data_IF_025052992767
#
_entry.id   IF_025052992767
#
_cell.length_a   1.000
_cell.length_b   1.000
_cell.length_c   1.000
_cell.angle_alpha   90.00
_cell.angle_beta   90.00
_cell.angle_gamma   90.00
#
_symmetry.space_group_name_H-M   'P 1'
#
loop_
_entity.id
_entity.type
_entity.pdbx_description
1 polymer ?
#
# COMPACT_ATOMS: atom_id res chain seq x y z
N UNK A 1 -10.12 10.64 -55.57
CA UNK A 1 -9.19 9.21 -55.95
C UNK A 1 -8.89 8.26 -54.88
N UNK A 2 -8.86 7.06 -54.64
CA UNK A 2 -8.46 6.46 -53.50
C UNK A 2 -6.55 6.61 -53.79
N UNK A 3 -6.62 6.51 -55.14
CA UNK A 3 -5.14 6.72 -55.01
C UNK A 3 -3.95 8.10 -54.66
N UNK A 4 -4.61 9.10 -54.46
CA UNK A 4 -4.21 10.88 -53.88
C UNK A 4 -4.28 10.45 -52.14
N UNK A 5 -5.35 9.36 -51.73
CA UNK A 5 -5.11 9.42 -50.30
C UNK A 5 -3.98 8.45 -49.96
N UNK A 6 -3.73 7.62 -50.80
CA UNK A 6 -2.46 6.58 -50.34
C UNK A 6 -1.18 7.27 -50.34
N UNK A 7 -1.31 8.15 -51.18
CA UNK A 7 -0.08 9.52 -51.54
C UNK A 7 0.21 9.99 -49.98
N UNK A 8 -0.88 10.66 -49.65
CA UNK A 8 -0.77 11.66 -48.48
C UNK A 8 -0.95 10.64 -47.41
N UNK A 9 -0.60 8.95 -47.18
CA UNK A 9 -0.48 8.52 -45.95
C UNK A 9 0.84 7.92 -46.45
N UNK A 10 1.37 7.61 -47.03
CA UNK A 10 2.89 7.37 -47.87
C UNK A 10 3.78 8.89 -46.72
N UNK A 11 3.63 9.76 -47.69
CA UNK A 11 3.90 10.73 -47.18
C UNK A 11 4.24 11.37 -45.66
N UNK A 12 3.13 11.17 -45.36
CA UNK A 12 2.72 11.17 -43.47
C UNK A 12 3.25 9.89 -42.81
N UNK A 13 3.33 8.72 -43.39
CA UNK A 13 4.52 8.18 -42.39
C UNK A 13 5.83 8.18 -42.81
N UNK A 14 6.25 8.89 -44.14
CA UNK A 14 7.39 9.18 -44.42
C UNK A 14 8.22 10.48 -42.90
N UNK A 15 7.35 11.38 -43.24
CA UNK A 15 7.42 12.14 -42.08
C UNK A 15 7.43 12.20 -40.73
N UNK A 16 6.16 10.81 -40.27
CA UNK A 16 6.60 10.45 -39.05
C UNK A 16 7.75 9.73 -38.64
N UNK A 17 8.40 9.14 -39.68
CA UNK A 17 9.73 8.10 -39.46
C UNK A 17 10.83 8.94 -39.42
N UNK A 18 11.15 10.44 -39.88
CA UNK A 18 12.07 11.30 -40.66
C UNK A 18 12.25 12.53 -39.15
N UNK A 19 10.50 12.48 -37.92
CA UNK A 19 10.97 13.47 -37.61
C UNK A 19 10.64 12.63 -36.04
N UNK A 20 11.74 12.41 -34.91
CA UNK A 20 11.56 11.48 -33.78
C UNK A 20 10.34 12.72 -33.15
N UNK A 21 10.20 14.03 -33.18
CA UNK A 21 9.26 14.73 -31.82
C UNK A 21 7.78 14.35 -32.65
N UNK A 22 7.75 14.17 -33.69
CA UNK A 22 6.40 13.88 -34.61
C UNK A 22 5.84 12.67 -33.93
N UNK A 23 6.96 11.23 -34.27
CA UNK A 23 6.51 10.23 -33.47
C UNK A 23 6.34 9.82 -32.13
N UNK A 24 6.97 10.56 -31.52
CA UNK A 24 6.74 10.88 -29.76
C UNK A 24 5.46 11.20 -29.90
N UNK A 25 5.08 12.70 -30.55
CA UNK A 25 3.36 12.78 -30.46
C UNK A 25 2.61 12.20 -30.83
N UNK A 26 2.80 11.37 -31.55
CA UNK A 26 1.53 10.24 -32.55
C UNK A 26 2.13 9.33 -31.21
N UNK A 27 2.93 9.15 -30.51
CA UNK A 27 3.17 7.77 -29.85
C UNK A 27 2.00 8.33 -28.12
N UNK A 28 2.62 9.53 -27.91
CA UNK A 28 1.86 10.18 -26.58
C UNK A 28 0.13 10.14 -26.96
N UNK A 29 -0.03 10.64 -28.08
CA UNK A 29 -1.68 10.97 -28.65
C UNK A 29 -2.38 9.47 -28.26
N UNK A 30 -1.36 8.35 -29.37
CA UNK A 30 -2.18 7.31 -29.05
C UNK A 30 -2.38 6.36 -27.33
N UNK A 31 -1.12 6.55 -26.47
CA UNK A 31 -1.53 6.28 -25.40
C UNK A 31 -2.61 6.63 -24.38
N UNK A 32 -2.48 8.33 -24.77
CA UNK A 32 -3.63 9.39 -23.85
C UNK A 32 -5.08 8.31 -24.44
N UNK A 33 -5.27 8.56 -26.07
CA UNK A 33 -6.66 7.60 -26.25
C UNK A 33 -6.69 6.35 -25.66
N UNK A 34 -5.77 5.06 -25.13
CA UNK A 34 -6.10 4.08 -24.78
C UNK A 34 -6.40 4.26 -23.22
N UNK A 35 -5.64 4.98 -22.52
CA UNK A 35 -5.93 5.42 -21.21
C UNK A 35 -7.62 6.07 -21.22
N UNK A 36 -7.91 6.89 -21.91
CA UNK A 36 -9.35 7.89 -21.91
C UNK A 36 -10.41 6.08 -22.09
N UNK A 37 -10.11 5.48 -23.51
CA UNK A 37 -10.77 4.31 -23.23
C UNK A 37 -10.69 3.47 -22.96
N UNK A 38 -9.79 3.06 -22.13
CA UNK A 38 -9.56 1.86 -21.04
C UNK A 38 -9.36 2.27 -19.48
N UNK A 39 -9.18 3.12 -19.01
CA UNK A 39 -8.43 4.09 -18.15
C UNK A 39 -9.84 3.56 -16.77
N UNK A 40 -9.18 2.94 -15.70
CA UNK A 40 -10.11 2.92 -14.36
C UNK A 40 -9.60 3.64 -13.35
N UNK A 41 -10.19 3.54 -12.26
CA UNK A 41 -9.62 4.30 -10.91
C UNK A 41 -9.19 3.38 -10.55
N UNK A 42 -7.66 3.72 -9.61
CA UNK A 42 -7.89 3.13 -8.70
C UNK A 42 -8.32 2.45 -7.27
N UNK A 43 -8.49 1.35 -7.57
CA UNK A 43 -8.88 0.64 -6.33
C UNK A 43 -8.80 0.37 -5.09
N UNK A 44 -6.63 0.29 -5.12
CA UNK A 44 -6.11 0.59 -3.62
C UNK A 44 -5.84 2.15 -3.26
N UNK A 45 -5.82 2.19 -1.81
CA UNK A 45 -5.34 3.62 -1.21
C UNK A 45 -3.74 3.32 -0.34
N UNK A 46 -3.27 3.95 -0.65
CA UNK A 46 -1.72 3.86 0.14
C UNK A 46 -1.74 4.56 1.33
N UNK A 47 -1.93 3.94 2.43
CA UNK A 47 -1.84 4.51 4.10
C UNK A 47 -0.66 4.53 4.19
N UNK A 48 -0.70 6.10 4.42
CA UNK A 48 1.10 6.67 4.49
C UNK A 48 1.75 6.12 6.16
N UNK A 49 0.56 6.01 7.33
CA UNK A 49 1.11 4.49 8.51
C UNK A 49 0.07 3.67 9.09
N UNK A 50 -0.12 2.67 8.83
CA UNK A 50 -0.99 1.61 10.18
C UNK A 50 -0.22 2.63 11.12
N UNK A 51 -1.23 3.04 12.42
CA UNK A 51 -0.55 3.35 13.59
C UNK A 51 0.50 1.99 13.66
N UNK A 52 1.31 2.59 14.65
CA UNK A 52 2.71 2.00 15.44
C UNK A 52 2.28 1.27 16.12
N UNK A 53 2.29 -0.19 15.19
CA UNK A 53 1.51 -1.36 16.23
C UNK A 53 3.44 -1.17 16.99
N UNK A 54 3.65 -1.21 18.18
CA UNK A 54 3.89 -0.89 19.64
C UNK A 54 4.03 -2.69 19.77
N UNK A 55 5.79 -3.34 19.25
CA UNK A 55 5.84 -4.50 19.72
C UNK A 55 5.15 -5.13 20.65
N UNK A 56 4.97 -4.17 22.09
CA UNK A 56 4.07 -4.40 23.15
C UNK A 56 3.10 -4.99 23.07
N UNK A 57 2.12 -4.45 21.91
CA UNK A 57 0.48 -4.72 21.69
C UNK A 57 0.57 -6.20 21.41
N UNK A 58 1.48 -6.90 20.76
CA UNK A 58 1.44 -8.25 20.85
C UNK A 58 1.73 -9.31 21.90
N UNK A 59 2.09 -8.64 22.76
CA UNK A 59 2.01 -9.74 24.46
C UNK A 59 1.06 -9.73 24.71
N UNK A 60 0.54 -10.58 25.70
CA UNK A 60 -1.04 -11.36 26.13
C UNK A 60 -0.93 -10.45 27.33
N UNK A 61 -1.96 -9.69 27.71
CA UNK A 61 -2.05 -9.34 28.89
C UNK A 61 -2.45 -10.76 29.92
N UNK A 62 -1.42 -10.52 30.93
CA UNK A 62 -1.11 -11.49 32.24
C UNK A 62 -1.54 -10.59 33.54
N UNK A 63 -2.77 -10.96 34.15
CA UNK A 63 -3.15 -10.64 35.71
C UNK A 63 -2.18 -11.24 36.90
N UNK A 64 -1.45 -10.31 37.23
CA UNK A 64 -0.22 -10.48 37.93
C UNK A 64 -0.32 -9.42 39.40
N UNK A 65 0.56 -10.34 40.20
CA UNK A 65 0.35 -9.66 41.54
C UNK A 65 2.00 -9.26 42.39
N UNK A 66 2.03 -8.30 42.15
CA UNK A 66 3.47 -7.49 42.60
C UNK A 66 3.44 -7.75 44.17
N UNK A 67 4.55 -8.52 44.59
CA UNK A 67 4.67 -8.35 46.16
C UNK A 67 5.89 -7.67 46.40
N UNK A 68 5.77 -6.56 47.69
CA UNK A 68 7.03 -5.67 47.93
C UNK A 68 6.86 -5.95 49.65
N UNK A 69 7.91 -6.67 50.01
CA UNK A 69 8.18 -7.06 51.46
C UNK A 69 8.92 -5.44 51.88
N UNK A 70 9.32 -5.61 53.38
CA UNK A 70 9.67 -4.87 54.05
C UNK A 70 11.02 -4.51 54.36
N UNK A 71 11.86 -5.39 53.31
CA UNK A 71 13.18 -5.43 52.82
C UNK A 71 13.58 -5.29 51.79
N UNK A 72 12.53 -4.42 50.89
CA UNK A 72 12.70 -3.83 49.89
C UNK A 72 12.77 -5.16 48.82
N UNK A 73 12.56 -6.24 49.42
CA UNK A 73 12.46 -7.52 48.17
C UNK A 73 10.91 -6.84 47.20
N UNK A 74 11.34 -7.13 45.97
CA UNK A 74 9.73 -7.12 44.77
C UNK A 74 10.38 -8.49 43.78
N UNK A 75 9.12 -8.91 43.58
CA UNK A 75 8.46 -10.49 43.02
C UNK A 75 6.92 -10.09 42.86
N UNK A 76 7.04 -10.74 41.12
CA UNK A 76 5.95 -10.82 40.45
C UNK A 76 5.73 -12.22 40.44
N UNK A 77 4.29 -12.51 40.78
CA UNK A 77 3.56 -13.93 40.69
C UNK A 77 1.98 -14.08 39.60
N UNK A 78 1.88 -15.09 39.07
CA UNK A 78 0.85 -14.84 37.90
C UNK A 78 -0.66 -14.86 39.24
N UNK A 79 -1.86 -14.25 39.74
CA UNK A 79 -2.47 -14.14 39.73
C UNK A 79 -3.25 -15.39 40.93
N UNK A 80 -3.54 -16.57 39.41
CA UNK A 80 -3.97 -17.80 39.82
C UNK A 80 -2.89 -18.38 40.66
N UNK A 81 -2.00 -18.21 40.78
CA UNK A 81 -0.91 -19.02 41.93
C UNK A 81 -0.72 -18.42 43.38
N UNK A 82 -1.47 -16.88 43.43
CA UNK A 82 -1.55 -16.42 44.93
C UNK A 82 -2.86 -16.63 45.48
N UNK A 83 -4.06 -16.79 44.50
CA UNK A 83 -5.23 -16.85 45.16
C UNK A 83 -5.99 -18.26 43.88
N UNK A 84 -6.26 -19.07 43.96
CA UNK A 84 -6.22 -20.28 43.36
C UNK A 84 -7.84 -20.16 43.87
N UNK A 85 -8.35 -19.51 42.48
CA UNK A 85 -9.72 -19.86 42.27
C UNK A 85 -11.13 -19.90 43.05
N UNK A 86 -11.15 -19.65 44.39
CA UNK A 86 -11.75 -19.84 45.45
C UNK A 86 -12.30 -18.34 46.20
N UNK A 87 -12.00 -17.35 45.40
CA UNK A 87 -11.89 -15.50 46.88
C UNK A 87 -12.25 -14.92 45.83
N UNK A 88 -12.10 -15.41 44.56
CA UNK A 88 -12.72 -13.96 43.11
C UNK A 88 -14.35 -14.46 43.19
N UNK A 89 -15.00 -13.15 43.87
CA UNK A 89 -16.46 -13.42 43.72
C UNK A 89 -16.93 -12.88 42.00
#
# INVERSE_FOLDING_TARGET
SEYEDIIKQISYFEEILSNDELCRKVIKDELADIRTRYGDERLSIIMHSSEDFNPEDFYADEEMVITISHMGYIKRTPLSEVFPSSIIP
#
